data_IF_587892324658
#
_entry.id   IF_587892324658
#
_cell.length_a   1.000
_cell.length_b   1.000
_cell.length_c   1.000
_cell.angle_alpha   90.00
_cell.angle_beta   90.00
_cell.angle_gamma   90.00
#
_symmetry.space_group_name_H-M   'P 1'
#
loop_
_entity.id
_entity.type
_entity.pdbx_description
1 polymer ?
#
# COMPACT_ATOMS: atom_id res chain seq x y z
N UNK A 1 -10.60 -47.63 -26.42
CA UNK A 1 -9.87 -46.00 -26.49
C UNK A 1 -10.86 -45.76 -25.16
N UNK A 2 -10.75 -45.26 -24.14
CA UNK A 2 -11.29 -44.45 -23.29
C UNK A 2 -11.20 -43.02 -23.34
N UNK A 3 -12.68 -42.29 -23.72
CA UNK A 3 -12.73 -41.22 -24.01
C UNK A 3 -11.72 -40.09 -22.96
N UNK A 4 -11.00 -38.81 -23.70
CA UNK A 4 -10.44 -38.25 -22.76
C UNK A 4 -11.20 -37.29 -21.84
N UNK A 5 -11.50 -37.87 -20.41
CA UNK A 5 -12.41 -36.98 -19.36
C UNK A 5 -11.98 -35.30 -19.12
N UNK A 6 -12.83 -34.78 -19.75
CA UNK A 6 -12.59 -33.35 -19.28
C UNK A 6 -12.82 -33.04 -18.01
N UNK A 7 -12.22 -32.09 -17.66
CA UNK A 7 -12.40 -31.44 -16.30
C UNK A 7 -14.11 -31.25 -16.27
N UNK A 8 -14.66 -30.35 -16.67
CA UNK A 8 -16.08 -29.86 -17.14
C UNK A 8 -16.78 -31.02 -16.75
N UNK A 9 -16.65 -32.30 -17.21
CA UNK A 9 -17.29 -33.41 -16.98
C UNK A 9 -17.49 -33.44 -15.67
N UNK A 10 -16.51 -33.15 -14.63
CA UNK A 10 -16.70 -33.50 -12.77
C UNK A 10 -17.78 -33.11 -12.71
N UNK A 11 -18.53 -33.44 -11.53
CA UNK A 11 -19.08 -32.67 -10.73
C UNK A 11 -18.60 -31.16 -9.73
N UNK A 12 -18.77 -30.16 -9.73
CA UNK A 12 -18.75 -28.61 -9.12
C UNK A 12 -17.53 -28.80 -8.05
N UNK A 13 -18.25 -29.59 -7.41
CA UNK A 13 -17.43 -29.94 -5.77
C UNK A 13 -16.17 -30.33 -5.77
N UNK A 14 -15.65 -31.75 -6.70
CA UNK A 14 -14.34 -31.77 -7.28
C UNK A 14 -13.29 -31.03 -7.94
N UNK A 15 -14.48 -30.13 -8.74
CA UNK A 15 -13.58 -29.23 -9.95
C UNK A 15 -12.57 -28.17 -8.65
N UNK A 16 -13.43 -27.97 -7.75
CA UNK A 16 -13.24 -26.59 -6.67
C UNK A 16 -12.48 -27.28 -5.76
N UNK A 17 -12.09 -28.74 -5.11
CA UNK A 17 -11.37 -29.58 -5.03
C UNK A 17 -10.23 -29.66 -5.27
N UNK A 18 -9.70 -30.31 -6.51
CA UNK A 18 -8.30 -29.66 -7.73
C UNK A 18 -8.17 -28.57 -7.76
N UNK A 19 -9.26 -27.82 -7.95
CA UNK A 19 -8.68 -25.83 -8.37
C UNK A 19 -7.53 -25.48 -6.65
N UNK A 20 -8.76 -26.23 -5.74
CA UNK A 20 -7.74 -25.84 -4.75
C UNK A 20 -6.66 -26.61 -4.19
N UNK A 21 -6.07 -27.55 -4.70
CA UNK A 21 -4.93 -28.32 -4.78
C UNK A 21 -4.11 -27.56 -5.79
N UNK A 22 -4.55 -26.88 -7.02
CA UNK A 22 -3.72 -26.23 -7.78
C UNK A 22 -3.46 -24.89 -7.57
N UNK A 23 -3.94 -23.93 -6.28
CA UNK A 23 -3.70 -22.85 -5.75
C UNK A 23 -1.77 -22.87 -5.61
N UNK A 24 -1.41 -21.86 -5.90
CA UNK A 24 0.28 -21.73 -5.29
C UNK A 24 -0.05 -20.38 -4.45
N UNK A 25 1.39 -20.60 -3.76
CA UNK A 25 1.57 -19.51 -2.59
C UNK A 25 1.61 -18.33 -2.69
N UNK A 26 1.78 -17.60 -1.62
CA UNK A 26 1.61 -16.19 -1.90
C UNK A 26 3.23 -15.79 -2.65
N UNK A 27 2.08 -14.50 -3.34
CA UNK A 27 3.25 -13.82 -4.50
C UNK A 27 3.16 -12.49 -4.32
N UNK A 28 4.18 -12.01 -5.13
CA UNK A 28 4.08 -10.35 -5.32
C UNK A 28 4.54 -10.53 -6.68
N UNK A 29 3.49 -9.67 -7.37
CA UNK A 29 3.28 -8.85 -8.74
C UNK A 29 4.14 -7.76 -8.65
N UNK A 30 5.11 -7.40 -9.25
CA UNK A 30 5.54 -5.90 -9.65
C UNK A 30 5.15 -5.02 -10.85
N UNK A 31 5.16 -3.60 -10.79
CA UNK A 31 4.86 -2.96 -11.92
C UNK A 31 5.62 -3.17 -13.00
N UNK A 32 7.07 -4.03 -13.23
CA UNK A 32 8.17 -4.11 -13.87
C UNK A 32 7.44 -5.91 -15.00
N UNK A 33 7.49 -5.40 -16.26
CA UNK A 33 7.26 -6.68 -16.90
C UNK A 33 8.35 -7.77 -16.81
N UNK A 34 9.82 -6.98 -16.50
CA UNK A 34 10.88 -7.73 -16.15
C UNK A 34 11.21 -8.19 -15.20
N UNK A 35 11.82 -9.52 -15.14
CA UNK A 35 12.00 -10.21 -14.20
C UNK A 35 13.39 -9.74 -13.45
N UNK A 36 14.10 -9.06 -13.56
CA UNK A 36 15.39 -8.32 -13.53
C UNK A 36 14.92 -6.59 -13.50
N UNK A 37 14.81 -6.55 -12.30
CA UNK A 37 14.22 -5.05 -11.53
C UNK A 37 15.34 -4.03 -11.00
N UNK A 38 16.44 -4.88 -11.25
CA UNK A 38 17.94 -3.88 -11.13
C UNK A 38 18.05 -2.33 -11.59
N UNK A 39 17.10 -2.60 -12.65
CA UNK A 39 17.22 -1.43 -14.01
C UNK A 39 15.67 -0.60 -13.71
N UNK A 40 14.87 -1.17 -12.83
CA UNK A 40 13.72 -0.27 -12.88
C UNK A 40 14.55 1.20 -11.60
N UNK A 41 15.76 0.89 -11.21
CA UNK A 41 15.79 2.38 -10.51
C UNK A 41 17.87 2.75 -10.79
N UNK A 42 18.41 1.73 -12.25
CA UNK A 42 19.30 2.31 -12.40
C UNK A 42 19.49 2.00 -14.17
N UNK A 43 18.44 1.73 -14.72
CA UNK A 43 18.63 1.97 -16.11
C UNK A 43 18.27 3.32 -16.71
N UNK A 44 18.69 3.14 -18.12
CA UNK A 44 18.53 4.25 -19.04
C UNK A 44 17.04 4.23 -19.89
N UNK A 45 16.28 3.37 -19.14
CA UNK A 45 14.99 2.41 -19.78
C UNK A 45 13.91 3.69 -19.28
N UNK A 46 13.37 4.29 -20.32
CA UNK A 46 12.08 4.98 -19.74
C UNK A 46 10.87 3.85 -19.77
N UNK A 47 11.33 3.45 -18.07
CA UNK A 47 10.41 2.56 -17.84
C UNK A 47 8.74 2.94 -16.69
N UNK A 48 7.73 3.10 -17.36
CA UNK A 48 6.78 3.98 -16.95
C UNK A 48 6.27 4.06 -15.76
N UNK A 49 6.20 4.76 -15.21
CA UNK A 49 6.20 4.82 -13.48
C UNK A 49 4.50 4.93 -13.34
N UNK A 50 4.65 3.92 -12.41
CA UNK A 50 3.02 3.75 -11.77
C UNK A 50 2.84 4.00 -10.20
N UNK A 51 1.53 4.06 -10.22
CA UNK A 51 1.34 4.65 -8.69
C UNK A 51 1.97 3.46 -8.08
N UNK A 52 1.07 2.30 -8.23
CA UNK A 52 1.68 0.23 -7.56
C UNK A 52 2.83 0.05 -8.06
N UNK A 53 3.74 -0.36 -7.14
CA UNK A 53 4.91 -0.64 -7.14
C UNK A 53 5.34 -2.48 -7.38
N UNK A 54 4.55 -2.68 -5.94
CA UNK A 54 4.46 -4.13 -5.55
C UNK A 54 3.07 -4.84 -5.10
N UNK A 55 2.54 -5.57 -5.42
CA UNK A 55 0.92 -6.40 -5.21
C UNK A 55 0.95 -7.62 -4.66
N UNK A 56 0.99 -7.77 -3.18
CA UNK A 56 1.12 -9.06 -2.84
C UNK A 56 -0.30 -9.58 -2.43
N UNK A 57 -0.32 -10.95 -3.35
CA UNK A 57 -1.64 -11.67 -3.11
C UNK A 57 -1.46 -12.74 -2.07
N UNK A 58 -2.56 -13.51 -1.94
CA UNK A 58 -2.19 -14.34 -0.14
C UNK A 58 -1.92 -15.78 -0.87
N UNK A 59 -2.85 -15.60 -2.10
CA UNK A 59 -2.29 -16.89 -3.20
C UNK A 59 -2.31 -16.88 -5.10
N UNK A 60 -1.59 -17.94 -5.58
CA UNK A 60 -1.46 -17.22 -7.05
C UNK A 60 -2.69 -18.61 -7.86
N UNK A 61 -2.98 -17.52 -8.86
CA UNK A 61 -3.84 -18.75 -9.90
C UNK A 61 -2.53 -19.52 -10.59
N UNK A 62 -3.15 -20.58 -10.92
CA UNK A 62 -2.26 -21.50 -12.11
C UNK A 62 -2.51 -20.48 -13.24
N UNK A 63 -1.59 -19.88 -14.10
CA UNK A 63 -1.87 -19.15 -15.32
C UNK A 63 -2.72 -20.03 -16.21
N UNK A 64 -2.14 -21.46 -16.43
CA UNK A 64 -2.56 -21.99 -17.33
C UNK A 64 -3.92 -22.32 -17.38
N UNK A 65 -4.90 -21.97 -15.85
CA UNK A 65 -6.31 -22.39 -16.16
C UNK A 65 -7.20 -21.20 -16.76
N UNK A 66 -6.46 -19.79 -16.41
CA UNK A 66 -7.36 -18.71 -16.91
C UNK A 66 -7.58 -18.85 -18.35
N UNK A 67 -6.15 -19.50 -19.45
CA UNK A 67 -6.34 -19.87 -21.01
C UNK A 67 -7.21 -20.76 -21.03
N UNK A 68 -7.99 -21.83 -20.40
CA UNK A 68 -8.43 -22.88 -21.14
C UNK A 68 -9.99 -22.51 -21.38
N UNK A 69 -10.65 -22.11 -20.12
CA UNK A 69 -12.52 -22.42 -20.54
C UNK A 69 -13.15 -20.97 -19.65
N UNK A 70 -13.98 -19.83 -20.06
CA UNK A 70 -14.53 -19.27 -19.81
C UNK A 70 -14.81 -19.31 -18.09
N UNK A 71 -15.80 -20.64 -18.04
CA UNK A 71 -16.48 -21.46 -17.22
C UNK A 71 -15.17 -21.64 -16.02
N UNK A 72 -14.42 -22.77 -15.91
CA UNK A 72 -13.11 -23.22 -15.45
C UNK A 72 -12.79 -21.31 -14.41
N UNK A 73 -12.25 -20.78 -15.77
CA UNK A 73 -11.69 -19.36 -15.20
C UNK A 73 -12.77 -18.70 -14.17
N UNK A 74 -14.00 -18.72 -14.26
CA UNK A 74 -15.10 -18.29 -13.61
C UNK A 74 -15.66 -19.01 -11.80
N UNK A 75 -15.20 -20.17 -12.50
CA UNK A 75 -14.81 -21.34 -10.75
C UNK A 75 -13.44 -20.88 -10.15
N UNK A 76 -12.43 -20.72 -10.90
CA UNK A 76 -11.60 -20.68 -10.25
C UNK A 76 -11.01 -19.06 -9.46
N UNK A 77 -11.69 -18.24 -10.13
CA UNK A 77 -11.86 -16.86 -8.96
C UNK A 77 -12.39 -17.08 -8.35
N UNK A 78 -14.14 -17.94 -8.30
CA UNK A 78 -14.84 -17.38 -7.41
C UNK A 78 -13.80 -18.42 -5.95
N UNK A 79 -13.54 -19.41 -6.18
CA UNK A 79 -12.53 -20.69 -5.04
C UNK A 79 -11.34 -19.04 -4.69
N UNK A 80 -10.27 -18.46 -5.65
CA UNK A 80 -9.57 -17.15 -5.03
C UNK A 80 -10.25 -16.39 -4.15
N UNK A 81 -11.54 -15.55 -4.51
CA UNK A 81 -11.86 -14.67 -3.91
C UNK A 81 -12.60 -15.20 -2.50
N UNK A 82 -13.11 -16.73 -2.46
CA UNK A 82 -13.33 -17.37 -0.75
C UNK A 82 -12.17 -17.10 -0.04
N UNK A 83 -11.00 -17.96 -0.75
CA UNK A 83 -9.86 -17.73 -0.22
C UNK A 83 -9.40 -16.37 -0.07
N UNK A 84 -9.39 -15.53 -0.56
CA UNK A 84 -8.75 -14.23 -0.01
C UNK A 84 -9.99 -13.23 0.95
N UNK A 85 -10.74 -13.73 0.79
CA UNK A 85 -12.13 -13.13 2.00
C UNK A 85 -11.49 -13.84 3.18
N UNK A 86 -11.31 -15.71 3.28
CA UNK A 86 -10.99 -16.04 4.41
C UNK A 86 -10.17 -15.84 5.18
N UNK A 87 -8.92 -15.94 4.05
CA UNK A 87 -7.77 -15.34 5.09
C UNK A 87 -7.51 -13.91 5.95
N UNK A 88 -8.66 -13.05 5.46
CA UNK A 88 -8.90 -11.45 5.71
C UNK A 88 -9.89 -11.55 7.26
N UNK A 89 -10.07 -12.52 7.51
CA UNK A 89 -10.50 -12.67 8.87
C UNK A 89 -9.89 -13.59 9.62
N UNK A 90 -8.42 -14.40 9.73
CA UNK A 90 -7.56 -15.15 10.43
C UNK A 90 -6.36 -13.76 10.88
N UNK A 91 -6.59 -13.68 12.34
CA UNK A 91 -5.54 -12.68 12.89
C UNK A 91 -4.28 -13.16 12.91
N UNK A 92 -3.33 -12.23 12.75
CA UNK A 92 -2.09 -12.18 12.43
C UNK A 92 -1.13 -13.40 13.20
N UNK A 93 -0.71 -14.21 12.39
CA UNK A 93 0.11 -15.17 13.33
C UNK A 93 1.11 -14.87 14.19
N UNK A 94 0.79 -14.69 15.64
CA UNK A 94 1.56 -14.22 17.19
C UNK A 94 3.24 -14.30 16.53
N UNK A 95 3.91 -15.13 16.04
CA UNK A 95 4.68 -15.59 15.71
C UNK A 95 5.48 -15.36 14.22
N UNK A 96 6.32 -14.68 13.92
CA UNK A 96 6.72 -14.60 12.33
C UNK A 96 6.54 -15.93 11.79
N UNK A 97 6.88 -16.10 10.53
CA UNK A 97 6.78 -17.27 9.71
C UNK A 97 8.12 -17.84 9.72
N UNK A 98 8.36 -19.00 10.51
CA UNK A 98 10.15 -19.66 10.15
C UNK A 98 10.57 -19.47 8.75
N UNK A 99 11.71 -18.80 8.55
CA UNK A 99 12.57 -18.51 7.83
C UNK A 99 12.90 -19.79 6.53
N UNK A 100 11.96 -19.39 5.65
CA UNK A 100 11.56 -20.34 4.76
C UNK A 100 12.85 -21.21 4.28
N UNK A 101 13.78 -21.94 4.33
CA UNK A 101 14.73 -22.31 3.62
C UNK A 101 14.99 -22.25 2.07
N UNK A 102 13.63 -22.42 1.54
CA UNK A 102 13.73 -21.88 -0.29
C UNK A 102 12.93 -20.88 -0.43
N UNK A 103 13.67 -19.46 -0.65
CA UNK A 103 12.41 -18.59 -1.06
C UNK A 103 12.18 -19.08 -2.13
N UNK A 104 11.01 -18.54 -2.41
CA UNK A 104 10.22 -19.13 -3.96
C UNK A 104 11.03 -18.09 -5.02
N UNK A 105 10.86 -18.22 -6.35
CA UNK A 105 11.69 -17.84 -7.49
C UNK A 105 11.10 -16.39 -7.83
N UNK A 106 10.09 -16.25 -7.55
CA UNK A 106 9.18 -15.19 -7.29
C UNK A 106 9.90 -14.06 -6.04
N UNK A 107 10.19 -14.73 -5.45
CA UNK A 107 10.65 -13.32 -4.50
C UNK A 107 12.34 -12.90 -5.05
N UNK A 108 12.62 -13.23 -5.57
CA UNK A 108 14.11 -13.04 -6.61
C UNK A 108 13.82 -12.22 -7.59
N UNK A 109 12.61 -12.37 -8.07
CA UNK A 109 11.87 -11.54 -9.32
C UNK A 109 11.20 -10.33 -8.55
N UNK A 110 10.57 -10.53 -7.58
CA UNK A 110 10.23 -9.45 -7.30
C UNK A 110 11.26 -8.14 -6.00
N UNK A 111 12.43 -8.88 -6.02
CA UNK A 111 13.39 -8.13 -4.88
C UNK A 111 14.04 -7.29 -6.19
N UNK A 112 14.55 -5.80 -6.04
CA UNK A 112 14.83 -4.83 -6.43
C UNK A 112 16.26 -5.32 -6.08
N UNK A 113 17.34 -4.29 -6.62
CA UNK A 113 19.07 -4.47 -6.03
C UNK A 113 18.08 -3.17 -5.16
N UNK A 114 19.19 -3.49 -3.86
CA UNK A 114 19.14 -2.59 -2.80
C UNK A 114 17.23 -2.04 -2.13
N UNK A 115 16.36 -2.34 -2.20
CA UNK A 115 15.18 -2.43 -1.67
C UNK A 115 15.25 -3.87 -0.86
N UNK A 116 15.91 -4.74 -0.72
CA UNK A 116 15.25 -6.24 -0.04
C UNK A 116 15.09 -5.68 1.60
N UNK A 117 15.39 -4.64 2.45
CA UNK A 117 14.82 -4.19 3.59
C UNK A 117 13.49 -3.58 3.50
N UNK A 118 13.20 -2.80 2.31
CA UNK A 118 12.19 -2.08 2.04
C UNK A 118 10.96 -3.15 2.34
N UNK A 119 11.14 -4.34 1.02
CA UNK A 119 10.55 -5.76 0.80
C UNK A 119 10.60 -6.52 2.13
N UNK A 120 11.37 -6.67 3.16
CA UNK A 120 11.04 -7.33 4.14
C UNK A 120 10.36 -6.53 4.89
N UNK A 121 10.20 -4.92 5.38
CA UNK A 121 9.65 -4.28 6.36
C UNK A 121 7.99 -4.33 5.40
N UNK A 122 8.06 -4.18 4.76
CA UNK A 122 6.88 -4.22 3.92
C UNK A 122 5.72 -5.79 4.28
N UNK A 123 6.46 -6.81 4.16
CA UNK A 123 6.00 -8.37 4.32
C UNK A 123 5.96 -8.29 5.76
N UNK A 124 5.79 -7.69 6.81
CA UNK A 124 6.14 -7.33 8.26
C UNK A 124 4.62 -7.43 7.88
N UNK A 125 3.71 -8.08 9.11
CA UNK A 125 2.38 -8.41 8.67
C UNK A 125 1.76 -8.56 7.54
N UNK A 126 2.10 -9.28 6.73
CA UNK A 126 1.42 -9.70 5.55
C UNK A 126 -0.33 -10.31 5.94
N UNK A 127 -1.43 -9.62 5.99
CA UNK A 127 -2.10 -10.50 6.07
C UNK A 127 -3.13 -9.56 4.90
N UNK A 128 -3.66 -10.92 4.34
CA UNK A 128 -4.51 -10.59 2.92
C UNK A 128 -3.63 -9.80 1.56
N UNK A 129 -4.15 -8.89 1.12
CA UNK A 129 -3.68 -8.42 0.23
C UNK A 129 -3.00 -6.87 0.51
N UNK A 130 -1.73 -7.14 0.13
CA UNK A 130 -1.27 -5.57 0.19
C UNK A 130 -1.18 -4.92 -1.16
N UNK A 131 -1.20 -3.95 -1.24
CA UNK A 131 -0.64 -2.92 -2.27
C UNK A 131 0.46 -1.79 -1.79
N UNK A 132 1.60 -1.56 -2.75
CA UNK A 132 2.99 -0.82 -2.31
C UNK A 132 2.67 0.23 -3.29
N UNK A 133 3.16 1.63 -2.53
CA UNK A 133 2.33 2.45 -3.39
C UNK A 133 3.74 3.47 -3.26
N UNK A 134 4.43 4.33 -4.11
CA UNK A 134 5.70 5.32 -4.58
C UNK A 134 4.91 6.36 -4.50
N UNK A 135 4.94 7.17 -3.52
CA UNK A 135 4.24 8.47 -3.46
C UNK A 135 5.44 9.72 -3.56
N UNK A 136 5.40 10.77 -4.73
CA UNK A 136 6.66 11.37 -5.24
C UNK A 136 8.10 11.18 -4.65
N UNK A 137 8.03 9.95 -4.51
CA UNK A 137 9.79 8.52 -4.15
C UNK A 137 10.60 9.24 -5.57
N UNK A 138 12.23 10.28 -4.88
CA UNK A 138 13.18 10.33 -6.24
C UNK A 138 13.26 8.70 -6.59
N UNK A 139 13.49 8.62 -8.33
CA UNK A 139 14.60 7.39 -8.16
C UNK A 139 15.45 7.48 -8.86
N UNK A 140 16.49 7.18 -8.47
CA UNK A 140 17.90 7.49 -9.23
C UNK A 140 17.81 6.81 -10.29
N UNK A 141 18.03 8.17 -11.52
CA UNK A 141 18.69 7.96 -12.97
C UNK A 141 20.00 7.86 -13.08
N UNK A 142 20.60 8.39 -14.58
CA UNK A 142 21.69 8.13 -15.24
C UNK A 142 22.03 9.34 -15.01
N UNK A 143 21.19 10.97 -14.98
CA UNK A 143 21.67 11.86 -14.38
C UNK A 143 21.19 12.57 -12.61
N UNK A 144 21.28 11.68 -11.62
CA UNK A 144 21.27 12.09 -10.69
C UNK A 144 19.74 11.55 -9.97
N UNK A 145 19.17 12.06 -9.32
CA UNK A 145 17.90 11.97 -8.95
C UNK A 145 16.97 12.49 -9.52
N UNK A 146 15.56 11.95 -9.61
CA UNK A 146 14.47 12.38 -9.99
C UNK A 146 13.70 11.83 -9.96
N UNK A 147 12.14 12.75 -10.04
CA UNK A 147 10.96 12.37 -9.21
C UNK A 147 10.11 11.99 -10.60
N UNK A 148 9.56 11.12 -10.81
CA UNK A 148 9.15 10.49 -11.57
C UNK A 148 7.32 10.53 -11.60
N UNK A 149 6.63 11.30 -12.50
CA UNK A 149 5.01 11.75 -12.33
C UNK A 149 4.23 10.27 -12.65
N UNK A 150 3.46 9.85 -11.18
CA UNK A 150 3.07 8.78 -11.41
C UNK A 150 1.66 9.08 -11.37
N UNK A 151 0.61 9.24 -12.51
CA UNK A 151 -0.66 9.19 -12.82
C UNK A 151 -1.71 7.77 -12.63
N UNK A 152 -0.89 6.62 -13.12
CA UNK A 152 -1.51 5.71 -13.45
C UNK A 152 -1.53 3.98 -12.94
N UNK A 153 -2.20 3.65 -12.44
CA UNK A 153 -1.81 2.12 -12.20
C UNK A 153 -1.42 1.35 -12.86
N UNK A 154 -0.87 0.23 -13.07
CA UNK A 154 -0.26 -0.80 -13.73
C UNK A 154 -0.93 -1.89 -14.55
N UNK A 155 -0.38 -1.51 -15.81
CA UNK A 155 -1.24 -2.87 -16.39
C UNK A 155 -1.35 -4.03 -15.27
N UNK A 156 -0.97 -4.83 -14.76
CA UNK A 156 -0.84 -6.02 -13.71
C UNK A 156 -1.89 -5.61 -13.07
N UNK A 157 -1.90 -4.44 -12.10
CA UNK A 157 -3.02 -3.95 -11.25
C UNK A 157 -4.52 -4.33 -11.81
N UNK A 158 -4.20 -3.78 -12.65
CA UNK A 158 -5.48 -3.73 -14.10
C UNK A 158 -5.73 -4.89 -13.90
N UNK A 159 -4.96 -5.88 -14.59
CA UNK A 159 -5.19 -7.60 -14.72
C UNK A 159 -5.90 -8.57 -14.05
N UNK A 160 -5.52 -7.70 -12.53
CA UNK A 160 -5.77 -8.45 -11.39
C UNK A 160 -7.29 -7.85 -10.91
N UNK A 161 -7.73 -7.12 -11.17
CA UNK A 161 -9.01 -6.32 -10.90
C UNK A 161 -9.81 -7.48 -10.59
N UNK A 162 -10.76 -8.68 -11.80
CA UNK A 162 -11.37 -9.68 -11.54
C UNK A 162 -11.34 -10.37 -10.29
N UNK A 163 -10.32 -10.79 -9.30
CA UNK A 163 -9.75 -10.90 -8.07
C UNK A 163 -9.78 -9.87 -7.30
N UNK A 164 -9.35 -8.83 -7.06
CA UNK A 164 -9.83 -7.74 -6.63
C UNK A 164 -11.20 -7.23 -5.81
N UNK A 165 -11.67 -7.09 -7.25
CA UNK A 165 -12.94 -6.01 -6.83
C UNK A 165 -13.82 -6.72 -5.87
N UNK A 166 -14.04 -8.04 -5.21
CA UNK A 166 -14.48 -8.27 -4.34
C UNK A 166 -13.97 -8.39 -2.71
N UNK A 167 -12.88 -7.36 -2.71
CA UNK A 167 -11.81 -7.14 -1.81
C UNK A 167 -12.56 -6.00 -0.71
N UNK A 168 -12.94 -7.06 0.65
CA UNK A 168 -13.15 -6.15 1.65
C UNK A 168 -12.17 -5.21 2.86
N UNK A 169 -11.43 -5.92 2.29
CA UNK A 169 -10.32 -5.31 3.38
C UNK A 169 -8.55 -5.31 2.45
N UNK A 170 -8.34 -3.89 2.71
CA UNK A 170 -7.13 -3.49 1.89
C UNK A 170 -5.81 -3.20 2.69
N UNK A 171 -5.28 -3.75 2.59
CA UNK A 171 -3.09 -2.82 3.12
C UNK A 171 -2.88 -2.12 1.83
N UNK A 172 -2.41 -0.59 2.12
CA UNK A 172 -1.62 -0.16 1.45
C UNK A 172 -0.77 0.46 2.04
N UNK A 173 0.70 0.09 1.58
CA UNK A 173 1.72 0.34 2.15
C UNK A 173 2.62 1.38 1.19
N UNK A 174 2.79 2.86 1.80
CA UNK A 174 3.49 4.01 1.09
C UNK A 174 4.71 4.14 1.17
N UNK A 175 5.49 4.32 0.20
CA UNK A 175 6.22 4.73 0.81
C UNK A 175 7.13 6.33 -0.10
N UNK A 176 6.52 7.38 0.76
CA UNK A 176 6.32 8.75 0.09
C UNK A 176 7.74 9.34 0.06
N UNK A 177 7.75 10.27 -0.57
CA UNK A 177 9.57 11.35 -0.80
C UNK A 177 9.40 12.18 0.22
N UNK A 178 10.52 12.58 0.27
CA UNK A 178 11.15 13.39 1.43
C UNK A 178 10.10 14.61 1.35
N UNK A 179 9.54 15.43 0.25
CA UNK A 179 8.65 16.89 -0.46
C UNK A 179 7.50 16.40 0.47
N UNK A 180 6.96 15.20 0.59
CA UNK A 180 5.56 15.04 1.32
C UNK A 180 5.27 15.01 2.43
N UNK A 181 6.75 14.75 2.94
CA UNK A 181 6.74 14.80 4.50
C UNK A 181 7.16 15.97 5.28
N UNK A 182 7.32 16.99 4.11
CA UNK A 182 7.57 18.55 4.47
C UNK A 182 6.20 19.33 3.77
N UNK A 183 5.52 18.44 4.29
CA UNK A 183 4.16 19.47 3.79
C UNK A 183 4.24 20.01 2.54
N UNK A 184 4.73 19.80 1.20
CA UNK A 184 4.33 20.18 0.04
C UNK A 184 3.39 19.65 -0.81
N UNK A 185 2.30 20.34 -0.22
CA UNK A 185 0.77 19.69 -1.36
C UNK A 185 1.30 20.63 -2.46
N UNK A 186 1.13 19.63 -3.40
CA UNK A 186 0.68 20.16 -5.14
C UNK A 186 0.32 21.36 -5.54
N UNK A 187 0.97 22.61 -5.37
CA UNK A 187 0.70 23.63 -5.54
C UNK A 187 0.72 23.91 -6.89
N UNK A 188 -0.70 24.33 -7.16
CA UNK A 188 -0.88 24.67 -8.60
C UNK A 188 -0.13 26.01 -9.41
N UNK A 189 1.21 25.99 -9.52
CA UNK A 189 1.56 27.51 -10.53
C UNK A 189 0.96 27.75 -11.68
N UNK A 190 1.00 29.15 -11.51
CA UNK A 190 0.61 29.79 -13.05
C UNK A 190 1.78 30.75 -13.67
N UNK A 191 1.66 30.75 -14.50
CA UNK A 191 2.81 31.85 -14.61
C UNK A 191 2.40 33.31 -15.00
N UNK A 192 2.95 34.56 -14.42
CA UNK A 192 2.50 35.63 -14.09
C UNK A 192 3.56 36.54 -14.61
N UNK A 193 3.39 37.14 -15.68
CA UNK A 193 4.86 37.86 -16.43
C UNK A 193 6.27 37.07 -16.66
N UNK A 194 5.75 36.31 -16.92
CA UNK A 194 7.00 35.08 -17.65
C UNK A 194 7.31 34.44 -16.33
N UNK A 195 7.49 34.16 -15.16
CA UNK A 195 7.69 34.17 -13.94
C UNK A 195 6.39 33.07 -13.05
N UNK A 196 7.29 31.76 -12.58
CA UNK A 196 6.14 31.09 -12.23
C UNK A 196 5.90 31.47 -10.72
N UNK A 197 4.72 31.71 -10.37
CA UNK A 197 3.93 32.02 -9.00
C UNK A 197 3.14 31.28 -8.56
N UNK A 198 2.76 31.04 -7.06
CA UNK A 198 1.93 29.83 -6.84
C UNK A 198 0.59 30.68 -6.67
N UNK A 199 -0.63 29.98 -7.24
CA UNK A 199 -1.73 30.49 -7.75
C UNK A 199 -2.40 29.55 -6.51
N UNK A 200 -2.53 30.69 -5.31
CA UNK A 200 -3.43 30.96 -3.91
C UNK A 200 -4.56 30.43 -4.49
N UNK A 201 -5.02 31.35 -5.39
CA UNK A 201 -6.63 30.59 -5.95
C UNK A 201 -7.46 29.43 -6.50
N UNK A 202 -5.80 28.37 -6.48
CA UNK A 202 -6.27 27.27 -7.26
C UNK A 202 -6.76 26.36 -6.13
N UNK A 203 -7.36 25.62 -6.45
CA UNK A 203 -8.30 24.60 -5.33
C UNK A 203 -7.27 23.70 -5.19
N UNK A 204 -7.22 23.52 -3.45
CA UNK A 204 -6.15 22.41 -3.13
C UNK A 204 -6.03 21.21 -3.92
N UNK A 205 -4.98 20.93 -4.38
CA UNK A 205 -4.88 19.77 -5.21
C UNK A 205 -4.44 18.71 -4.03
N UNK A 206 -5.20 17.19 -4.25
CA UNK A 206 -5.08 16.08 -3.26
C UNK A 206 -2.97 16.01 -3.19
N UNK A 207 -2.34 15.80 -2.10
CA UNK A 207 -1.40 15.11 -1.93
C UNK A 207 -1.01 13.88 -2.85
N UNK A 208 0.15 13.62 -3.01
CA UNK A 208 0.36 12.84 -3.64
C UNK A 208 0.16 10.89 -2.92
N UNK A 209 0.11 10.93 -1.43
CA UNK A 209 -0.67 9.51 -1.57
C UNK A 209 -1.87 9.70 -1.33
N UNK A 210 -2.85 10.98 -0.91
CA UNK A 210 -4.14 10.96 -0.94
C UNK A 210 -4.47 10.40 -2.49
N UNK A 211 -4.05 11.11 -3.34
CA UNK A 211 -4.30 11.22 -4.91
C UNK A 211 -3.83 9.27 -5.23
N UNK A 212 -3.31 8.61 -4.58
CA UNK A 212 -2.42 7.66 -5.01
C UNK A 212 -3.49 6.45 -4.19
N UNK A 213 -3.96 7.00 -3.47
CA UNK A 213 -5.14 6.08 -2.60
C UNK A 213 -6.00 5.90 -3.06
N UNK A 214 -7.24 7.23 -3.32
CA UNK A 214 -8.09 7.50 -4.25
C UNK A 214 -7.84 6.65 -5.33
N UNK A 215 -6.93 6.59 -6.64
CA UNK A 215 -6.63 5.70 -7.41
C UNK A 215 -6.93 4.39 -7.48
N UNK A 216 -6.51 3.80 -6.34
CA UNK A 216 -6.70 2.54 -6.09
C UNK A 216 -8.10 2.16 -5.69
N UNK A 217 -8.41 2.94 -4.71
CA UNK A 217 -10.17 2.73 -4.22
C UNK A 217 -10.96 3.24 -4.90
N UNK A 218 -10.48 3.92 -6.30
CA UNK A 218 -11.43 3.88 -7.23
C UNK A 218 -11.91 2.86 -7.85
N UNK A 219 -10.98 1.47 -8.38
CA UNK A 219 -10.85 0.60 -8.96
C UNK A 219 -11.44 -0.82 -7.68
N UNK A 220 -11.08 -0.40 -6.48
CA UNK A 220 -11.46 -1.27 -5.72
C UNK A 220 -12.27 -0.71 -4.59
N UNK A 221 -14.50 -0.69 -5.44
CA UNK A 221 -15.32 0.26 -4.59
C UNK A 221 -15.72 -0.19 -3.18
N UNK A 222 -15.78 -1.90 -3.44
CA UNK A 222 -16.20 -3.31 -2.25
C UNK A 222 -15.40 -2.63 -0.80
N UNK A 223 -14.17 -2.16 -0.80
CA UNK A 223 -13.46 -2.07 0.30
C UNK A 223 -14.15 -1.14 1.26
N UNK A 224 -13.95 -2.08 2.73
CA UNK A 224 -14.59 -1.39 4.28
C UNK A 224 -13.62 -1.26 4.62
N UNK A 225 -12.54 -1.64 4.78
CA UNK A 225 -11.66 -1.59 5.85
C UNK A 225 -10.61 -1.32 5.46
N UNK A 226 -9.91 -0.22 5.39
CA UNK A 226 -8.53 0.27 4.98
C UNK A 226 -7.38 0.43 5.63
N UNK A 227 -6.10 -0.45 5.99
CA UNK A 227 -5.17 0.13 6.23
C UNK A 227 -3.94 0.62 5.69
N UNK A 228 -3.51 2.09 6.08
CA UNK A 228 -2.47 2.62 5.27
C UNK A 228 -1.54 2.86 6.12
N UNK A 229 -0.02 2.10 5.77
CA UNK A 229 0.86 2.27 6.56
C UNK A 229 2.06 3.04 5.74
N UNK A 230 2.11 4.36 6.10
CA UNK A 230 3.18 4.84 5.35
C UNK A 230 4.37 4.94 6.23
N UNK A 231 5.54 4.17 5.63
CA UNK A 231 7.26 3.83 6.16
C UNK A 231 8.07 4.88 5.69
N UNK A 232 8.78 5.26 6.54
CA UNK A 232 10.02 5.75 6.11
C UNK A 232 11.49 5.15 6.65
N UNK A 233 12.36 5.24 5.95
CA UNK A 233 13.94 4.38 6.35
C UNK A 233 14.47 5.30 8.16
N UNK A 234 14.82 4.82 8.59
CA UNK A 234 15.26 5.64 10.00
C UNK A 234 16.45 5.17 10.01
N UNK A 235 17.54 4.98 9.01
CA UNK A 235 18.71 4.96 8.93
C UNK A 235 19.75 6.18 9.29
N UNK A 236 18.96 7.28 9.03
CA UNK A 236 19.88 8.39 9.39
C UNK A 236 18.28 9.34 10.25
N UNK A 237 17.74 9.29 11.64
CA UNK A 237 17.32 9.97 12.92
C UNK A 237 17.91 11.28 12.44
N UNK A 238 19.01 11.47 12.63
CA UNK A 238 19.13 12.96 12.11
C UNK A 238 18.90 13.14 10.69
N UNK A 239 18.98 12.64 9.76
CA UNK A 239 18.06 13.31 8.13
C UNK A 239 16.69 13.13 7.98
N UNK A 240 16.08 12.58 8.88
CA UNK A 240 14.88 12.68 9.49
C UNK A 240 14.53 14.07 9.50
N UNK A 241 14.93 15.11 8.79
CA UNK A 241 14.21 16.32 8.62
C UNK A 241 12.82 16.39 8.78
N UNK A 242 12.01 15.91 9.68
CA UNK A 242 10.64 16.16 10.21
C UNK A 242 10.83 17.76 10.80
N UNK A 243 9.89 18.24 10.47
CA UNK A 243 9.50 19.71 10.77
C UNK A 243 9.76 19.83 12.26
N UNK A 244 10.37 20.68 12.98
CA UNK A 244 10.69 20.81 14.23
C UNK A 244 8.95 20.79 14.91
N UNK A 245 8.32 20.57 14.52
CA UNK A 245 6.72 19.93 14.77
C UNK A 245 6.42 18.77 14.17
N UNK A 246 6.93 18.26 14.93
CA UNK A 246 7.13 16.20 14.50
C UNK A 246 5.95 15.57 13.11
N UNK A 247 4.56 16.53 13.14
CA UNK A 247 3.60 16.20 12.51
C UNK A 247 3.14 16.99 11.79
N UNK A 248 3.80 18.30 11.79
CA UNK A 248 2.81 19.39 10.94
C UNK A 248 3.02 19.45 9.47
N UNK A 249 3.61 18.80 8.64
CA UNK A 249 3.84 18.95 7.65
C UNK A 249 3.25 18.01 7.08
N UNK A 250 3.06 16.55 7.81
CA UNK A 250 1.55 15.68 7.42
C UNK A 250 0.09 15.77 7.98
N UNK A 251 0.02 16.82 8.83
CA UNK A 251 -1.11 17.13 9.73
C UNK A 251 -2.29 17.01 8.72
N UNK A 252 -2.42 17.74 7.64
CA UNK A 252 -3.48 17.89 6.63
C UNK A 252 -3.48 17.02 5.86
N UNK A 253 -2.86 16.11 5.69
CA UNK A 253 -2.96 14.39 5.31
C UNK A 253 -4.05 13.56 6.83
N UNK A 254 -3.48 13.82 7.94
CA UNK A 254 -3.92 13.22 8.54
C UNK A 254 -5.72 13.23 9.00
N UNK A 255 -5.56 15.06 9.17
CA UNK A 255 -6.86 15.65 8.63
C UNK A 255 -7.85 15.91 7.80
N UNK A 256 -6.77 15.66 6.97
CA UNK A 256 -7.59 14.90 5.12
C UNK A 256 -8.66 13.73 5.17
N UNK A 257 -9.46 13.95 4.19
CA UNK A 257 -9.93 12.80 3.07
C UNK A 257 -9.53 11.88 2.68
N UNK A 258 -9.48 10.57 2.88
CA UNK A 258 -8.64 9.46 1.77
C UNK A 258 -9.72 9.94 1.09
N UNK A 259 -10.71 9.73 0.71
CA UNK A 259 -11.26 9.52 -0.93
C UNK A 259 -12.68 10.69 -0.61
N UNK A 260 -12.59 10.96 -1.73
CA UNK A 260 -13.57 12.22 -2.48
C UNK A 260 -15.36 12.26 -2.08
N UNK A 261 -16.44 12.82 -1.45
CA UNK A 261 -17.44 12.41 -1.36
C UNK A 261 -18.18 11.49 -2.39
N UNK A 262 -18.58 10.45 -1.69
CA UNK A 262 -19.88 9.88 -2.82
C UNK A 262 -19.58 8.47 -3.42
N UNK A 263 -18.62 7.80 -2.82
CA UNK A 263 -17.79 6.41 -3.59
C UNK A 263 -17.71 5.22 -2.91
N UNK A 264 -17.20 5.35 -1.36
CA UNK A 264 -16.59 4.05 -0.81
C UNK A 264 -17.53 3.48 0.20
N UNK A 265 -17.85 1.94 0.13
CA UNK A 265 -18.03 1.22 1.54
C UNK A 265 -17.14 1.43 2.37
N UNK A 266 -16.08 2.26 2.49
CA UNK A 266 -15.44 2.20 3.65
C UNK A 266 -16.10 2.52 4.76
N UNK A 267 -15.65 1.74 5.98
CA UNK A 267 -16.16 1.81 7.19
C UNK A 267 -15.53 2.06 8.46
N UNK A 268 -14.12 1.53 8.51
CA UNK A 268 -12.58 1.74 9.26
C UNK A 268 -11.29 2.04 8.56
N UNK A 269 -10.70 2.73 8.24
CA UNK A 269 -9.59 3.29 8.14
C UNK A 269 -8.81 3.68 9.32
N UNK A 270 -7.13 2.70 9.05
CA UNK A 270 -6.49 2.64 9.94
C UNK A 270 -4.96 3.36 8.68
N UNK A 271 -4.52 4.12 9.99
CA UNK A 271 -3.30 5.01 9.17
C UNK A 271 -2.20 4.95 10.08
N UNK A 272 -1.16 4.25 9.54
CA UNK A 272 -0.02 4.46 10.33
C UNK A 272 1.25 5.43 9.97
N UNK A 273 1.69 5.80 10.77
CA UNK A 273 3.11 6.35 10.53
C UNK A 273 4.32 5.64 11.35
N UNK A 274 5.17 5.22 10.44
CA UNK A 274 6.27 4.10 10.80
C UNK A 274 7.20 3.88 10.58
N UNK A 275 8.34 3.95 11.37
CA UNK A 275 9.81 4.20 11.12
C UNK A 275 10.32 2.71 10.72
N UNK A 276 11.09 2.32 9.52
CA UNK A 276 11.75 0.92 9.44
C UNK A 276 13.26 1.03 10.12
N UNK A 277 13.62 0.26 10.82
CA UNK A 277 14.65 0.88 11.45
C UNK A 277 15.33 -0.54 11.08
N UNK A 278 15.24 -1.59 10.77
CA UNK A 278 16.05 -2.81 10.14
C UNK A 278 14.85 -3.31 9.95
N UNK A 279 15.21 -4.87 8.71
CA UNK A 279 14.54 -5.28 8.12
C UNK A 279 13.05 -6.36 8.80
N UNK A 280 13.23 -6.38 10.29
CA UNK A 280 12.64 -7.07 10.63
C UNK A 280 11.86 -6.19 11.75
N UNK A 281 12.28 -4.76 11.86
CA UNK A 281 11.75 -4.11 13.09
C UNK A 281 11.01 -2.96 11.79
N UNK A 282 9.30 -2.83 11.74
CA UNK A 282 8.60 -1.24 11.94
C UNK A 282 8.31 -1.50 13.44
N UNK A 283 8.10 0.16 13.20
CA UNK A 283 7.50 1.05 14.91
C UNK A 283 6.44 1.92 14.24
N UNK A 284 5.24 1.86 14.90
CA UNK A 284 4.34 3.09 14.41
C UNK A 284 5.21 4.09 15.41
N UNK A 285 4.94 5.44 15.50
CA UNK A 285 5.17 6.65 15.94
C UNK A 285 3.75 7.37 16.16
N UNK A 286 3.02 6.73 14.96
CA UNK A 286 1.52 7.41 15.29
C UNK A 286 0.89 6.02 14.38
N UNK A 287 -0.49 6.06 14.84
CA UNK A 287 -1.74 5.40 14.67
C UNK A 287 -2.96 6.40 14.65
N UNK A 288 -3.94 6.34 13.35
CA UNK A 288 -4.87 7.06 13.44
C UNK A 288 -5.81 5.95 13.05
N UNK A 289 -6.81 5.88 13.98
CA UNK A 289 -8.02 4.77 13.64
C UNK A 289 -9.24 5.85 13.56
N UNK A 290 -10.07 5.28 12.56
CA UNK A 290 -10.95 6.39 11.89
C UNK A 290 -12.46 4.92 11.77
N UNK A 291 -13.60 5.47 12.36
CA UNK A 291 -14.72 4.58 12.24
C UNK A 291 -15.65 5.12 12.00
N UNK A 292 -16.20 4.56 10.83
CA UNK A 292 -17.73 5.54 10.63
C UNK A 292 -18.80 5.14 11.52
N UNK A 293 -19.30 6.30 11.82
CA UNK A 293 -20.27 5.99 12.99
C UNK A 293 -21.65 6.53 11.97
N UNK A 294 -22.88 5.75 12.18
CA UNK A 294 -24.22 5.97 11.57
C UNK A 294 -24.20 5.48 10.00
N UNK A 295 -25.26 4.80 9.74
CA UNK A 295 -26.19 4.11 8.37
C UNK A 295 -26.57 5.19 7.45
N UNK A 296 -26.38 5.88 6.65
CA UNK A 296 -26.98 6.06 5.42
C UNK A 296 -26.55 7.91 5.04
N UNK A 297 -26.04 8.53 5.87
CA UNK A 297 -25.87 9.81 5.30
C UNK A 297 -24.76 10.19 4.45
N UNK A 298 -24.68 11.10 3.30
CA UNK A 298 -23.94 11.71 2.13
C UNK A 298 -22.67 12.67 2.54
N UNK A 299 -22.76 12.69 3.86
CA UNK A 299 -21.49 12.83 4.84
C UNK A 299 -21.48 12.02 5.99
N UNK A 300 -20.82 11.21 6.18
CA UNK A 300 -20.83 9.83 7.38
C UNK A 300 -19.83 11.00 8.40
N UNK A 301 -20.13 11.05 9.72
CA UNK A 301 -19.28 11.30 10.84
C UNK A 301 -18.34 10.02 10.95
N UNK A 302 -17.25 10.24 11.13
CA UNK A 302 -16.28 9.46 11.51
C UNK A 302 -15.63 9.84 13.61
N UNK A 303 -15.59 8.54 13.70
CA UNK A 303 -14.89 8.84 15.09
C UNK A 303 -13.48 8.49 14.73
N UNK A 304 -12.70 8.95 15.61
CA UNK A 304 -10.69 9.03 15.31
C UNK A 304 -10.30 9.41 16.50
N UNK A 305 -10.10 8.39 16.41
CA UNK A 305 -8.95 8.00 17.55
C UNK A 305 -7.45 7.67 16.94
N UNK A 306 -6.58 9.20 17.60
CA UNK A 306 -5.35 9.04 17.32
C UNK A 306 -4.29 8.93 18.33
N UNK A 307 -3.64 8.09 18.10
CA UNK A 307 -2.25 7.96 19.34
C UNK A 307 -0.72 8.23 18.68
N UNK A 308 0.13 9.03 19.17
CA UNK A 308 1.38 9.57 18.48
C UNK A 308 2.05 9.69 19.57
N UNK A 309 3.29 8.84 19.18
CA UNK A 309 4.62 9.25 20.63
C UNK A 309 5.72 9.03 19.48
N UNK A 310 6.83 10.32 19.61
CA UNK A 310 8.01 10.07 18.95
C UNK A 310 9.36 9.61 19.84
N UNK A 311 8.82 9.34 20.96
CA UNK A 311 9.50 8.76 21.96
C UNK A 311 9.31 7.28 21.84
N UNK A 312 9.42 6.73 20.97
CA UNK A 312 8.93 5.09 20.65
C UNK A 312 9.73 4.50 21.46
N UNK A 313 9.96 3.36 22.07
CA UNK A 313 11.21 2.29 22.41
C UNK A 313 12.70 2.33 21.27
N UNK A 314 12.50 1.83 20.89
CA UNK A 314 13.52 1.99 19.62
C UNK A 314 14.05 3.39 19.20
N UNK A 315 13.38 4.50 18.86
CA UNK A 315 13.68 5.61 19.46
C UNK A 315 14.49 5.93 20.92
N UNK A 316 14.24 6.24 21.71
CA UNK A 316 14.48 6.36 23.03
C UNK A 316 15.74 5.65 23.66
N UNK A 317 15.96 4.21 22.62
CA UNK A 317 17.27 3.42 22.85
C UNK A 317 18.38 3.66 22.33
N UNK A 318 18.07 4.71 21.10
CA UNK A 318 18.79 4.77 19.87
C UNK A 318 19.42 6.31 19.83
N UNK A 319 18.51 7.24 20.48
CA UNK A 319 18.53 8.59 20.41
C UNK A 319 20.23 8.79 21.26
N UNK A 320 20.67 10.40 20.89
CA UNK A 320 21.85 11.01 21.92
C UNK A 320 21.01 11.57 22.81
N UNK A 321 21.84 11.99 23.98
CA UNK A 321 21.64 12.37 24.97
C UNK A 321 21.07 13.91 24.83
N UNK A 322 19.09 14.47 24.20
CA UNK A 322 19.26 15.70 24.16
C UNK A 322 18.68 16.15 22.99
N UNK A 323 18.77 14.94 21.84
CA UNK A 323 18.08 14.52 20.81
C UNK A 323 16.51 14.71 20.92
N UNK A 324 15.95 14.44 21.49
CA UNK A 324 14.38 14.55 21.94
C UNK A 324 14.17 15.40 22.84
N UNK A 325 14.64 16.13 23.37
CA UNK A 325 14.63 16.86 24.39
C UNK A 325 13.25 18.29 23.84
N UNK A 326 13.07 18.48 22.14
CA UNK A 326 12.33 19.26 21.76
C UNK A 326 11.01 18.43 21.09
N UNK A 327 11.03 17.06 21.52
CA UNK A 327 9.85 16.95 20.92
C UNK A 327 8.65 17.15 21.79
N UNK A 328 7.49 17.29 21.25
CA UNK A 328 5.87 17.56 21.81
C UNK A 328 5.59 16.29 22.27
N UNK A 329 4.65 16.81 23.13
CA UNK A 329 3.90 16.01 24.12
C UNK A 329 3.13 14.80 23.05
N UNK A 330 3.26 13.24 23.47
CA UNK A 330 2.15 12.21 22.69
C UNK A 330 1.05 12.89 22.74
N UNK A 331 0.38 12.49 21.15
CA UNK A 331 -0.86 12.63 21.11
C UNK A 331 -1.56 11.25 21.32
N UNK A 332 -3.30 11.78 22.23
CA UNK A 332 -3.75 11.20 22.56
C UNK A 332 -4.68 11.74 22.63
N UNK A 333 -6.08 11.45 21.53
CA UNK A 333 -7.56 11.81 20.83
C UNK A 333 -8.40 11.00 20.99
N UNK A 334 -9.38 10.84 21.15
CA UNK A 334 -10.66 10.63 20.50
C UNK A 334 -11.78 11.28 20.53
N UNK A 335 -12.28 11.69 18.98
CA UNK A 335 -13.03 12.61 18.77
C UNK A 335 -13.80 12.13 17.53
N UNK A 336 -15.21 12.99 17.74
CA UNK A 336 -16.04 12.83 15.96
C UNK A 336 -15.60 14.12 15.12
N UNK A 337 -15.34 13.43 13.82
CA UNK A 337 -15.01 14.46 12.91
C UNK A 337 -16.14 13.92 11.48
N UNK A 338 -17.26 15.36 11.45
CA UNK A 338 -17.90 15.56 10.67
C UNK A 338 -17.24 16.32 9.18
N UNK A 339 -17.68 15.58 8.11
CA UNK A 339 -17.21 15.83 7.02
C UNK A 339 -17.99 16.35 5.69
#
# INVERSE_FOLDING_TARGET
MSKPTSLLSLPRELRDEIITHLILPAFVYTSSSKPNTANLHRTATDAQPYIDTRIHLPSRIAPNILGVCRLLRSECLQVHNHIIASLSSIPPPSSPPPPSETRPPSWYLAERLGTGADEEAERLNDVGIRITLEAQRAQRGRFGYAIPVREDLSPRFLALLPLLQGTRKLRLVVWPGFDWWNGSRPRTTKMVNGRMRIDESAPLKPDAVSFAVAKVLEKLPEVEELEIDVLAHVGDISRWDLPDTVWEGVQYWLDGFIVQEGGTRLKKIVRRLAGVWKQDLIEASYVQEETRIGEGGKHGTWRVKRKGDMRTPTIVAKADPGELDGYPEPVDEDFERTF
#
